data_IF_833670430683
#
_entry.id   IF_833670430683
#
_cell.length_a   1.000
_cell.length_b   1.000
_cell.length_c   1.000
_cell.angle_alpha   90.00
_cell.angle_beta   90.00
_cell.angle_gamma   90.00
#
_symmetry.space_group_name_H-M   'P 1'
#
loop_
_entity.id
_entity.type
_entity.pdbx_description
1 polymer ?
#
# COMPACT_ATOMS: atom_id res chain seq x y z
N UNK A 1 -26.68 40.50 27.62
CA UNK A 1 -27.21 39.40 27.39
C UNK A 1 -26.07 38.17 26.51
N UNK A 2 -26.03 37.00 27.67
CA UNK A 2 -25.09 36.01 26.77
C UNK A 2 -26.08 35.00 25.68
N UNK A 3 -25.06 34.92 24.19
CA UNK A 3 -24.66 34.00 23.73
C UNK A 3 -23.35 33.72 23.04
N UNK A 4 -22.85 33.54 24.36
CA UNK A 4 -21.03 32.36 23.72
C UNK A 4 -21.98 31.06 24.02
N UNK A 5 -21.89 30.85 22.16
CA UNK A 5 -21.87 29.57 21.56
C UNK A 5 -21.48 28.62 22.41
N UNK A 6 -21.72 27.38 23.22
CA UNK A 6 -21.46 26.26 23.72
C UNK A 6 -20.36 25.78 22.70
N UNK A 7 -18.94 25.66 22.64
CA UNK A 7 -17.51 25.20 22.20
C UNK A 7 -17.82 24.26 22.93
N UNK A 8 -18.71 23.31 22.87
CA UNK A 8 -18.23 21.77 23.33
C UNK A 8 -16.86 21.49 23.20
N UNK A 9 -15.90 21.50 24.02
CA UNK A 9 -14.74 21.00 24.00
C UNK A 9 -14.72 19.92 23.87
N UNK A 10 -13.67 19.48 23.14
CA UNK A 10 -13.46 17.97 22.38
C UNK A 10 -12.56 17.16 23.72
N UNK A 11 -13.99 16.27 23.67
CA UNK A 11 -13.19 14.97 24.76
C UNK A 11 -11.73 14.22 24.12
N UNK A 12 -11.25 13.84 24.87
CA UNK A 12 -10.35 12.59 24.38
C UNK A 12 -11.56 11.38 24.07
N UNK A 13 -12.03 11.12 24.00
CA UNK A 13 -12.84 10.17 23.02
C UNK A 13 -13.57 10.86 22.41
N UNK A 14 -14.08 11.80 21.80
CA UNK A 14 -14.52 12.20 20.69
C UNK A 14 -12.98 12.29 19.50
N UNK A 15 -12.20 12.92 20.08
CA UNK A 15 -10.59 12.86 19.75
C UNK A 15 -10.93 11.59 18.96
N UNK A 16 -10.88 10.94 19.42
CA UNK A 16 -10.35 8.93 19.11
C UNK A 16 -11.58 8.54 17.90
N UNK A 17 -12.65 8.88 17.95
CA UNK A 17 -13.80 9.14 17.74
C UNK A 17 -14.20 9.19 16.38
N UNK A 18 -13.50 10.23 15.90
CA UNK A 18 -13.21 11.32 14.59
C UNK A 18 -11.67 11.44 14.28
N UNK A 19 -11.30 10.78 14.58
CA UNK A 19 -9.56 11.50 14.26
C UNK A 19 -9.12 10.13 12.86
N UNK A 20 -9.70 11.00 11.62
CA UNK A 20 -9.07 10.30 10.30
C UNK A 20 -7.30 9.42 10.32
N UNK A 21 -6.37 10.06 11.45
CA UNK A 21 -5.05 9.24 11.41
C UNK A 21 -5.01 8.32 12.07
N UNK A 22 -5.74 8.06 13.28
CA UNK A 22 -5.77 7.26 13.91
C UNK A 22 -6.64 5.98 12.80
N UNK A 23 -8.19 6.38 12.56
CA UNK A 23 -8.80 5.12 11.70
C UNK A 23 -7.80 4.43 10.72
N UNK A 24 -7.50 5.59 10.10
CA UNK A 24 -6.39 4.76 9.19
C UNK A 24 -5.42 3.71 9.18
N UNK A 25 -4.66 4.40 10.21
CA UNK A 25 -3.77 3.28 11.04
C UNK A 25 -3.93 1.91 11.55
N UNK A 26 -4.71 2.48 12.25
CA UNK A 26 -5.51 1.22 12.90
C UNK A 26 -6.35 -0.24 11.80
N UNK A 27 -6.44 0.53 10.81
CA UNK A 27 -6.98 -0.11 10.10
C UNK A 27 -6.18 -0.79 8.79
N UNK A 28 -5.01 0.16 8.51
CA UNK A 28 -3.63 -0.07 7.69
C UNK A 28 -2.99 -1.41 8.34
N UNK A 29 -2.98 -1.10 9.85
CA UNK A 29 -2.40 -1.99 10.66
C UNK A 29 -2.99 -3.68 10.65
N UNK A 30 -3.92 -3.72 10.40
CA UNK A 30 -5.24 -5.24 10.79
C UNK A 30 -5.53 -5.47 9.30
N UNK A 31 -5.52 -4.83 8.30
CA UNK A 31 -5.08 -5.42 6.93
C UNK A 31 -3.90 -6.06 6.25
N UNK A 32 -2.87 -5.11 6.58
CA UNK A 32 -1.59 -5.62 6.72
C UNK A 32 -1.32 -7.01 7.33
N UNK A 33 -1.58 -6.77 8.80
CA UNK A 33 -1.34 -8.41 9.35
C UNK A 33 -2.20 -9.27 8.51
N UNK A 34 -3.21 -9.40 7.88
CA UNK A 34 -4.06 -10.20 6.88
C UNK A 34 -3.23 -10.84 6.31
N UNK A 35 -3.29 -9.60 4.95
CA UNK A 35 -2.40 -10.30 4.20
C UNK A 35 -0.86 -11.01 4.45
N UNK A 36 0.08 -10.30 5.04
CA UNK A 36 0.93 -10.92 5.46
C UNK A 36 1.05 -12.07 5.82
N UNK A 37 0.07 -12.33 6.94
CA UNK A 37 -0.22 -13.89 7.09
C UNK A 37 -0.57 -14.77 5.83
N UNK A 38 -1.40 -14.78 4.81
CA UNK A 38 -1.91 -15.40 4.25
C UNK A 38 -0.57 -15.23 3.10
N UNK A 39 0.61 -14.54 2.71
CA UNK A 39 1.50 -14.57 2.07
C UNK A 39 2.73 -15.19 2.43
N UNK A 40 2.61 -15.93 3.61
CA UNK A 40 3.57 -16.24 4.41
C UNK A 40 4.72 -17.19 3.51
N UNK A 41 3.47 -18.37 3.30
CA UNK A 41 4.33 -19.24 2.04
C UNK A 41 4.53 -18.44 1.38
N UNK A 42 4.96 -17.25 0.52
CA UNK A 42 5.33 -16.88 -0.82
C UNK A 42 6.81 -16.30 -0.09
N UNK A 43 7.45 -16.30 1.07
CA UNK A 43 8.35 -15.35 1.78
C UNK A 43 8.08 -14.34 1.56
N UNK A 44 7.23 -13.31 1.02
CA UNK A 44 6.74 -11.74 0.79
C UNK A 44 5.75 -11.38 1.73
N UNK A 45 6.38 -10.02 1.77
CA UNK A 45 5.34 -9.12 2.42
C UNK A 45 4.53 -8.26 1.57
N UNK A 46 3.02 -8.37 2.26
CA UNK A 46 2.56 -7.60 1.66
C UNK A 46 3.02 -5.79 0.52
N UNK A 47 3.90 -5.48 1.52
CA UNK A 47 4.38 -4.33 0.63
C UNK A 47 5.53 -4.94 -0.66
N UNK A 48 5.99 -5.53 -0.20
CA UNK A 48 7.04 -6.84 -1.52
C UNK A 48 6.20 -6.76 -2.29
N UNK A 49 5.04 -7.49 -2.40
CA UNK A 49 4.60 -7.47 -3.32
C UNK A 49 3.81 -6.70 -4.14
N UNK A 50 3.12 -5.89 -3.19
CA UNK A 50 3.01 -4.40 -4.40
C UNK A 50 3.74 -3.71 -5.05
N UNK A 51 4.74 -3.83 -4.70
CA UNK A 51 6.36 -3.68 -5.80
C UNK A 51 6.15 -4.37 -6.61
N UNK A 52 6.67 -5.68 -6.52
CA UNK A 52 6.60 -6.71 -7.55
C UNK A 52 5.34 -6.60 -8.52
N UNK A 53 4.56 -6.25 -7.56
CA UNK A 53 2.98 -6.38 -8.67
C UNK A 53 2.83 -4.92 -9.06
N UNK A 54 3.65 -3.91 -8.86
CA UNK A 54 3.42 -2.49 -9.64
C UNK A 54 4.65 -2.20 -11.19
N UNK A 55 5.70 -2.97 -10.50
CA UNK A 55 6.65 -3.51 -11.55
C UNK A 55 5.91 -4.29 -12.85
N UNK A 56 5.65 -5.40 -13.04
CA UNK A 56 5.12 -6.33 -13.10
C UNK A 56 3.75 -5.61 -14.28
N UNK A 57 3.32 -4.70 -13.77
CA UNK A 57 1.53 -3.98 -14.33
C UNK A 57 2.53 -2.42 -15.02
N UNK A 58 3.34 -2.32 -14.53
CA UNK A 58 3.82 -0.95 -15.16
C UNK A 58 5.60 -0.84 -15.22
N UNK A 59 6.54 -0.59 -15.81
CA UNK A 59 8.22 -0.91 -15.31
C UNK A 59 8.12 0.63 -14.86
N UNK A 60 8.52 1.28 -13.60
CA UNK A 60 8.33 2.32 -13.34
C UNK A 60 9.88 3.25 -13.90
N UNK A 61 9.82 4.16 -14.49
CA UNK A 61 10.32 4.90 -14.86
C UNK A 61 11.78 5.97 -13.71
N UNK A 62 10.95 5.77 -12.44
CA UNK A 62 12.06 6.12 -11.39
C UNK A 62 11.01 5.68 -10.05
N UNK A 63 12.60 5.59 -8.91
CA UNK A 63 11.69 5.39 -7.66
C UNK A 63 10.89 6.33 -7.14
N UNK A 64 11.03 7.67 -7.23
CA UNK A 64 9.86 8.53 -7.03
C UNK A 64 8.61 8.26 -7.56
N UNK A 65 8.27 7.73 -8.90
CA UNK A 65 6.85 7.61 -9.38
C UNK A 65 6.68 6.31 -9.17
N UNK A 66 7.28 5.05 -8.67
CA UNK A 66 6.78 4.15 -8.14
C UNK A 66 6.38 4.68 -6.18
N UNK A 67 7.14 5.24 -5.49
CA UNK A 67 6.74 5.92 -4.71
C UNK A 67 5.73 6.44 -3.98
N UNK A 68 4.85 7.23 -5.32
CA UNK A 68 4.13 8.40 -5.10
C UNK A 68 3.05 7.12 -6.07
N UNK A 69 3.20 5.87 -6.86
CA UNK A 69 2.14 5.12 -6.97
C UNK A 69 1.58 4.17 -6.09
N UNK A 70 2.83 3.73 -5.17
CA UNK A 70 2.34 3.38 -4.12
C UNK A 70 1.88 3.92 -2.58
N UNK A 71 2.32 5.22 -2.48
CA UNK A 71 2.15 6.09 -1.34
C UNK A 71 3.39 5.65 -0.16
N UNK A 72 4.70 5.25 -0.43
CA UNK A 72 5.67 5.01 0.44
C UNK A 72 6.30 6.30 0.12
N UNK A 73 6.53 6.29 1.46
CA UNK A 73 8.43 7.47 1.36
C UNK A 73 9.57 6.88 0.88
N UNK A 74 9.93 8.04 -0.05
CA UNK A 74 10.99 7.51 -1.17
C UNK A 74 11.73 6.39 -0.80
N UNK A 75 12.35 7.02 0.82
CA UNK A 75 13.57 5.80 1.72
C UNK A 75 13.50 4.55 1.85
N UNK A 76 12.08 4.48 1.85
CA UNK A 76 11.77 3.42 2.13
C UNK A 76 11.52 2.51 1.42
N UNK A 77 10.75 3.09 -0.17
CA UNK A 77 10.80 1.97 -1.11
C UNK A 77 11.90 1.97 -1.37
N UNK A 78 13.00 2.54 -1.45
CA UNK A 78 14.64 2.31 -2.42
C UNK A 78 14.82 1.32 -1.50
N UNK A 79 14.78 1.23 -0.16
CA UNK A 79 15.08 -0.04 1.13
C UNK A 79 14.36 -1.27 0.39
N UNK A 80 13.11 -1.54 0.20
CA UNK A 80 12.25 -2.35 -0.44
C UNK A 80 12.88 -3.01 -1.64
N UNK A 81 13.05 -2.24 -2.26
CA UNK A 81 13.65 -2.17 -4.33
C UNK A 81 14.88 -2.79 -3.66
N UNK A 82 16.09 -2.57 -2.85
CA UNK A 82 17.39 -2.71 -2.50
C UNK A 82 17.55 -4.74 -2.10
N UNK A 83 16.64 -4.72 -1.21
CA UNK A 83 15.80 -5.92 -0.77
C UNK A 83 15.87 -6.98 -0.98
N UNK A 84 14.45 -6.57 -2.42
CA UNK A 84 14.13 -7.30 -3.84
C UNK A 84 15.41 -7.87 -4.86
N UNK A 85 16.30 -6.60 -4.67
CA UNK A 85 17.32 -7.34 -6.21
C UNK A 85 18.46 -8.39 -5.23
N UNK A 86 18.81 -7.69 -3.59
CA UNK A 86 19.64 -8.67 -2.87
C UNK A 86 19.05 -10.70 -2.59
N UNK A 87 17.75 -10.21 -2.63
CA UNK A 87 17.08 -11.76 -2.42
C UNK A 87 16.97 -12.13 -4.08
N UNK A 88 17.40 -11.86 -4.92
CA UNK A 88 17.68 -12.06 -7.10
C UNK A 88 16.14 -12.45 -7.32
N UNK A 89 14.90 -11.29 -6.84
CA UNK A 89 13.59 -11.12 -7.09
C UNK A 89 13.64 -10.23 -8.19
N UNK A 90 14.43 -9.54 -8.18
CA UNK A 90 14.17 -8.13 -9.07
C UNK A 90 15.28 -7.61 -9.38
N UNK A 91 15.64 -7.27 -10.99
CA UNK A 91 16.87 -7.07 -11.08
C UNK A 91 16.67 -5.58 -11.98
N UNK A 92 17.79 -4.56 -12.02
CA UNK A 92 17.81 -3.74 -12.84
C UNK A 92 18.83 -3.53 -13.66
N UNK A 93 18.69 -3.44 -15.04
CA UNK A 93 19.14 -3.01 -16.03
C UNK A 93 19.01 -1.96 -16.37
N UNK A 94 20.34 -1.27 -17.17
CA UNK A 94 20.19 0.28 -17.95
C UNK A 94 19.11 -0.02 -18.76
N UNK A 95 18.32 0.80 -19.01
CA UNK A 95 17.66 1.10 -20.11
C UNK A 95 18.08 2.01 -21.31
N UNK A 96 18.41 2.12 -22.08
CA UNK A 96 18.64 2.97 -23.08
C UNK A 96 18.52 4.45 -22.93
N UNK A 97 17.43 4.28 -21.78
CA UNK A 97 17.27 6.27 -21.12
C UNK A 97 17.44 5.91 -19.84
N UNK A 98 18.84 6.93 -19.16
CA UNK A 98 19.84 7.18 -18.60
C UNK A 98 18.87 7.26 -16.88
N UNK A 99 17.30 7.88 -17.02
CA UNK A 99 16.23 8.38 -15.90
C UNK A 99 15.60 6.52 -15.67
N UNK A 100 15.33 6.04 -16.65
CA UNK A 100 15.04 4.70 -15.75
C UNK A 100 15.32 3.71 -15.15
N UNK A 101 14.73 3.16 -14.08
CA UNK A 101 15.45 2.42 -13.37
C UNK A 101 15.18 0.98 -13.89
N UNK A 102 15.13 0.80 -14.89
CA UNK A 102 14.74 -0.76 -15.63
C UNK A 102 14.83 -2.07 -14.91
N UNK A 103 13.49 -2.05 -13.54
CA UNK A 103 13.63 -2.81 -12.86
C UNK A 103 12.57 -3.92 -13.57
N UNK A 104 13.01 -5.16 -13.49
CA UNK A 104 12.03 -6.53 -14.34
C UNK A 104 12.24 -7.25 -12.95
N UNK A 105 11.08 -8.06 -13.19
CA UNK A 105 11.53 -9.28 -12.27
C UNK A 105 11.85 -10.57 -13.00
N UNK A 106 13.06 -11.30 -11.70
CA UNK A 106 13.53 -12.28 -12.41
C UNK A 106 12.66 -13.61 -12.70
N UNK A 107 13.14 -14.78 -12.89
CA UNK A 107 12.37 -16.18 -13.49
C UNK A 107 11.94 -16.57 -11.78
N UNK A 108 12.79 -16.26 -11.08
CA UNK A 108 12.56 -16.60 -9.50
C UNK A 108 11.78 -15.48 -8.55
N UNK A 109 11.74 -14.37 -9.56
CA UNK A 109 10.61 -13.09 -8.95
C UNK A 109 9.44 -13.58 -9.42
N UNK A 110 8.87 -13.70 -10.33
CA UNK A 110 7.94 -14.74 -11.17
C UNK A 110 7.46 -15.70 -10.64
N UNK A 111 7.66 -16.57 -10.01
CA UNK A 111 7.39 -17.78 -9.06
C UNK A 111 6.86 -17.35 -7.95
N UNK A 112 8.22 -16.12 -7.61
CA UNK A 112 7.87 -15.77 -5.86
C UNK A 112 6.27 -15.29 -5.95
N UNK A 113 6.12 -14.21 -7.19
CA UNK A 113 5.18 -13.32 -7.49
C UNK A 113 3.79 -14.29 -7.61
N UNK A 114 3.48 -14.87 -8.45
CA UNK A 114 2.40 -16.04 -8.72
C UNK A 114 2.21 -16.67 -6.74
N UNK A 115 3.00 -17.34 -6.58
CA UNK A 115 2.74 -17.96 -4.91
C UNK A 115 2.08 -16.78 -4.46
N UNK A 116 2.77 -15.75 -3.89
CA UNK A 116 2.21 -14.64 -3.59
C UNK A 116 0.82 -14.10 -3.52
N UNK A 117 0.60 -14.29 -5.23
CA UNK A 117 -1.04 -13.78 -5.85
C UNK A 117 -1.80 -14.62 -5.46
N UNK A 118 -1.42 -15.65 -5.33
CA UNK A 118 -2.40 -16.83 -4.53
C UNK A 118 -2.72 -16.66 -3.04
N UNK A 119 -1.72 -16.41 -2.57
CA UNK A 119 -2.22 -15.95 -0.99
C UNK A 119 -2.71 -14.48 -0.77
N UNK A 120 -2.66 -13.39 -1.99
CA UNK A 120 -3.18 -11.75 -2.22
C UNK A 120 -4.72 -12.77 -2.62
N UNK A 121 -5.04 -13.03 -3.35
CA UNK A 121 -6.05 -13.92 -3.71
C UNK A 121 -7.12 -14.33 -1.94
N UNK A 122 -6.51 -15.26 -1.40
CA UNK A 122 -7.22 -15.65 -0.52
C UNK A 122 -7.36 -14.49 0.76
N UNK A 123 -6.44 -13.69 1.14
CA UNK A 123 -6.32 -12.41 1.73
C UNK A 123 -7.53 -11.74 1.65
N UNK A 124 -7.75 -11.04 -0.17
CA UNK A 124 -8.90 -10.65 -0.16
C UNK A 124 -9.92 -10.97 0.16
N UNK A 125 -10.54 -12.39 -0.49
CA UNK A 125 -11.95 -12.81 0.08
C UNK A 125 -11.51 -13.23 1.41
N UNK A 126 -10.96 -13.34 2.53
CA UNK A 126 -11.38 -13.28 3.44
C UNK A 126 -12.11 -11.44 4.15
N UNK A 127 -10.89 -10.92 3.51
CA UNK A 127 -11.03 -9.18 4.16
C UNK A 127 -12.52 -9.25 3.57
N UNK A 128 -12.84 -9.41 1.97
CA UNK A 128 -14.33 -8.64 2.12
C UNK A 128 -15.50 -9.55 2.52
N UNK A 129 -15.16 -11.05 2.73
CA UNK A 129 -15.88 -11.64 3.60
C UNK A 129 -16.17 -10.79 5.07
N UNK A 130 -15.60 -10.27 5.67
CA UNK A 130 -14.85 -9.59 7.06
C UNK A 130 -15.92 -8.39 7.08
N UNK A 131 -15.95 -7.54 5.91
CA UNK A 131 -16.27 -6.15 5.82
C UNK A 131 -17.32 -5.45 5.02
N UNK A 132 -17.53 -7.15 4.12
CA UNK A 132 -18.58 -6.57 2.50
C UNK A 132 -18.15 -6.01 1.50
N UNK A 133 -18.26 -7.64 0.26
CA UNK A 133 -17.72 -6.77 -0.81
C UNK A 133 -18.10 -5.82 -1.27
N UNK A 134 -19.54 -5.02 -1.55
CA UNK A 134 -19.53 -3.72 -1.61
C UNK A 134 -19.48 -2.74 -1.00
N UNK A 135 -19.50 -2.92 0.37
CA UNK A 135 -19.41 -1.91 1.10
C UNK A 135 -17.65 -1.80 1.17
N UNK A 136 -16.93 -2.54 0.99
CA UNK A 136 -15.47 -2.50 0.58
C UNK A 136 -14.84 -1.65 -0.84
N UNK A 137 -15.90 -2.13 -1.38
CA UNK A 137 -15.59 -1.32 -3.67
C UNK A 137 -16.05 0.13 -2.81
N UNK A 138 -16.98 0.68 -2.13
CA UNK A 138 -17.33 1.61 -1.86
C UNK A 138 -16.60 2.43 -1.13
N UNK A 139 -16.06 2.02 0.23
CA UNK A 139 -14.92 2.49 1.00
C UNK A 139 -13.61 2.74 -0.16
N UNK A 140 -12.76 1.93 -1.18
CA UNK A 140 -12.11 1.81 -1.64
C UNK A 140 -12.21 2.67 -2.54
N UNK A 141 -13.13 2.96 -3.15
CA UNK A 141 -13.27 4.79 -4.35
C UNK A 141 -12.92 6.04 -3.46
N UNK A 142 -13.45 5.91 -2.19
CA UNK A 142 -13.76 6.84 -1.23
C UNK A 142 -12.43 7.59 -0.62
N UNK A 143 -11.97 6.13 -0.29
CA UNK A 143 -10.19 6.35 -0.01
C UNK A 143 -9.29 6.78 -1.31
N UNK A 144 -9.67 6.48 -2.81
CA UNK A 144 -8.85 7.16 -3.72
C UNK A 144 -9.05 8.75 -3.52
N UNK A 145 -10.39 8.52 -3.61
CA UNK A 145 -11.38 10.50 -3.77
C UNK A 145 -10.21 10.84 -2.76
N UNK A 146 -10.51 10.66 -1.44
CA UNK A 146 -9.45 11.24 0.02
C UNK A 146 -7.72 11.43 -0.57
N UNK A 147 -7.50 10.43 -0.61
CA UNK A 147 -5.83 10.35 -0.85
C UNK A 147 -5.69 11.30 -2.09
N UNK A 148 -6.46 11.60 -3.09
CA UNK A 148 -6.27 12.72 -4.23
C UNK A 148 -6.57 13.48 -3.73
N UNK A 149 -7.52 14.06 -3.01
CA UNK A 149 -8.15 15.88 -2.17
C UNK A 149 -6.97 16.06 -1.47
N UNK A 150 -6.44 15.26 -0.81
CA UNK A 150 -5.39 15.33 0.49
C UNK A 150 -4.06 15.51 -0.45
N UNK A 151 -3.55 15.17 -1.18
CA UNK A 151 -2.25 15.01 -2.08
C UNK A 151 -2.21 16.36 -2.73
N UNK A 152 -3.58 16.81 -3.58
CA UNK A 152 -3.54 17.89 -4.45
C UNK A 152 -3.27 19.26 -3.42
N UNK A 153 -3.60 19.16 -1.87
CA UNK A 153 -3.79 20.53 -0.81
C UNK A 153 -2.63 20.47 0.40
N UNK A 154 -1.46 19.41 0.14
CA UNK A 154 -0.69 19.44 0.90
C UNK A 154 0.68 19.62 -0.12
#
# INVERSE_FOLDING_TARGET
>A
MSRRKNQTALSPESVGLQCAALHSRVLSRLVTRLYNQQLSDSGLRITQFSVLNAIKARPPESIFQLAELLGMERTSLQRTVDKLIEKGLVESEPTGNKRSLGLSLTAEGESRYQLALVGWQAAQHQFESLVGKQSWQQIASELRRFSHEVKQKL
#
